data_IF_946319677940
#
_entry.id   IF_946319677940
#
_cell.length_a   1.000
_cell.length_b   1.000
_cell.length_c   1.000
_cell.angle_alpha   90.00
_cell.angle_beta   90.00
_cell.angle_gamma   90.00
#
_symmetry.space_group_name_H-M   'P 1'
#
loop_
_entity.id
_entity.type
_entity.pdbx_description
1 polymer ?
#
# COMPACT_ATOMS: atom_id res chain seq x y z
N UNK A 1 -19.49 24.64 41.09
CA UNK A 1 -19.87 24.13 40.07
C UNK A 1 -19.45 22.52 39.98
N UNK A 2 -19.70 21.89 40.64
CA UNK A 2 -19.30 20.23 39.88
C UNK A 2 -19.50 19.92 38.86
N UNK A 3 -18.65 19.41 38.14
CA UNK A 3 -18.59 18.98 37.11
C UNK A 3 -19.21 17.58 37.28
N UNK A 4 -20.43 17.45 36.55
CA UNK A 4 -21.32 16.10 36.04
C UNK A 4 -20.32 15.10 36.00
N UNK A 5 -19.85 14.23 36.52
CA UNK A 5 -19.82 12.90 35.74
C UNK A 5 -20.24 11.86 35.17
N UNK A 6 -20.08 11.85 33.51
CA UNK A 6 -20.52 11.32 32.94
C UNK A 6 -21.20 10.40 33.39
N UNK A 7 -22.02 9.49 32.85
CA UNK A 7 -22.48 8.07 33.41
C UNK A 7 -21.83 7.32 32.56
N UNK A 8 -21.26 5.87 33.22
CA UNK A 8 -21.18 4.91 32.13
C UNK A 8 -21.39 4.61 31.34
N UNK A 9 -22.72 4.79 31.42
CA UNK A 9 -23.15 4.01 29.67
C UNK A 9 -22.75 5.31 28.77
N UNK A 10 -23.01 6.50 28.85
CA UNK A 10 -22.42 7.84 27.93
C UNK A 10 -20.64 8.12 28.09
N UNK A 11 -20.55 7.37 28.77
CA UNK A 11 -18.79 6.62 28.57
C UNK A 11 -18.62 6.03 27.82
N UNK A 12 -18.90 4.69 27.56
CA UNK A 12 -19.02 3.68 26.66
C UNK A 12 -19.82 4.29 25.31
N UNK A 13 -20.61 4.83 25.06
CA UNK A 13 -21.21 5.40 24.16
C UNK A 13 -20.26 6.03 23.35
N UNK A 14 -19.61 7.41 24.22
CA UNK A 14 -18.72 7.66 23.77
C UNK A 14 -17.40 7.15 23.17
N UNK A 15 -16.92 6.07 23.88
CA UNK A 15 -15.85 5.36 23.46
C UNK A 15 -16.09 4.81 21.78
N UNK A 16 -17.60 3.71 21.82
CA UNK A 16 -17.89 3.01 20.61
C UNK A 16 -17.95 4.52 19.27
N UNK A 17 -18.15 5.68 20.00
CA UNK A 17 -18.17 7.01 18.39
C UNK A 17 -16.79 7.12 18.22
N UNK A 18 -15.76 7.06 19.01
CA UNK A 18 -14.61 7.23 18.66
C UNK A 18 -13.67 5.64 18.26
N UNK A 19 -14.55 4.46 18.24
CA UNK A 19 -13.66 3.29 17.72
C UNK A 19 -14.25 3.36 16.14
N UNK A 20 -15.74 3.54 16.13
CA UNK A 20 -16.48 3.54 14.85
C UNK A 20 -15.44 4.96 13.89
N UNK A 21 -15.27 5.81 14.43
CA UNK A 21 -14.49 7.41 13.53
C UNK A 21 -13.05 6.69 13.75
N UNK A 22 -11.99 6.04 14.24
CA UNK A 22 -11.13 4.79 14.55
C UNK A 22 -11.08 4.44 12.87
N UNK A 23 -11.88 3.04 13.23
CA UNK A 23 -12.35 2.22 12.10
C UNK A 23 -12.39 2.69 10.90
N UNK A 24 -13.37 3.86 10.82
CA UNK A 24 -13.47 4.45 9.22
C UNK A 24 -11.91 5.01 8.87
N UNK A 25 -11.13 5.76 9.97
CA UNK A 25 -9.99 6.19 9.41
C UNK A 25 -9.24 5.16 8.80
N UNK A 26 -8.95 3.42 9.82
CA UNK A 26 -8.52 2.36 9.26
C UNK A 26 -8.11 2.03 8.15
N UNK A 27 -9.68 2.34 7.49
CA UNK A 27 -10.41 1.33 6.24
C UNK A 27 -10.15 2.47 5.42
N UNK A 28 -10.45 3.68 5.42
CA UNK A 28 -9.14 4.83 4.34
C UNK A 28 -7.87 4.74 3.83
N UNK A 29 -7.34 4.06 5.20
CA UNK A 29 -6.03 4.36 5.08
C UNK A 29 -5.74 3.08 4.00
N UNK A 30 -5.68 1.82 4.50
CA UNK A 30 -6.22 0.54 4.10
C UNK A 30 -6.25 0.65 2.44
N UNK A 31 -7.14 1.65 2.11
CA UNK A 31 -7.77 1.76 0.83
C UNK A 31 -6.58 2.47 0.08
N UNK A 32 -6.48 3.40 0.77
CA UNK A 32 -4.76 4.21 -0.19
C UNK A 32 -3.71 3.58 -0.23
N UNK A 33 -3.69 2.84 0.74
CA UNK A 33 -2.46 1.91 0.66
C UNK A 33 -2.49 1.14 -0.85
N UNK A 34 -3.76 0.42 -0.45
CA UNK A 34 -3.41 -0.62 -1.99
C UNK A 34 -3.33 0.19 -2.79
N UNK A 35 -4.19 1.54 -3.61
CA UNK A 35 -4.32 2.10 -4.47
C UNK A 35 -2.51 2.57 -4.89
N UNK A 36 -2.23 3.11 -4.09
CA UNK A 36 -0.79 3.23 -3.60
C UNK A 36 0.55 2.10 -4.36
N UNK A 37 -0.02 0.65 -3.87
CA UNK A 37 0.63 -0.74 -3.98
C UNK A 37 0.57 -0.46 -5.74
N UNK A 38 -1.17 -0.40 -6.01
CA UNK A 38 -0.98 -0.33 -7.62
C UNK A 38 -0.72 0.32 -8.10
N UNK A 39 -0.87 1.61 -8.20
CA UNK A 39 0.12 2.50 -8.82
C UNK A 39 1.53 2.06 -9.12
N UNK A 40 2.14 1.71 -8.08
CA UNK A 40 3.48 1.81 -8.02
C UNK A 40 3.97 0.55 -8.77
N UNK A 41 2.89 -0.64 -8.72
CA UNK A 41 3.03 -1.87 -9.75
C UNK A 41 2.95 -1.43 -11.24
N UNK A 42 2.28 -0.46 -11.44
CA UNK A 42 2.02 -0.15 -12.83
C UNK A 42 3.24 0.85 -13.47
N UNK A 43 3.36 2.14 -12.44
CA UNK A 43 4.98 2.60 -12.44
C UNK A 43 5.94 2.06 -13.06
N UNK A 44 6.16 0.70 -12.16
CA UNK A 44 7.08 -0.05 -12.49
C UNK A 44 6.86 -1.13 -13.65
N UNK A 45 6.22 -1.80 -14.16
CA UNK A 45 5.93 -2.19 -15.51
C UNK A 45 5.85 -1.32 -16.53
N UNK A 46 5.80 0.10 -16.45
CA UNK A 46 5.97 1.03 -17.40
C UNK A 46 7.09 1.32 -17.74
N UNK A 47 8.08 1.64 -16.54
CA UNK A 47 9.16 1.50 -16.68
C UNK A 47 10.24 0.64 -17.09
N UNK A 48 9.55 -0.77 -16.45
CA UNK A 48 10.72 -1.84 -17.27
C UNK A 48 10.34 -1.88 -18.79
N UNK A 49 8.85 -1.50 -19.30
CA UNK A 49 8.55 -1.78 -20.84
C UNK A 49 9.05 -0.74 -21.55
N UNK A 50 9.34 0.74 -21.29
CA UNK A 50 10.25 1.60 -21.76
C UNK A 50 11.71 1.27 -21.78
N UNK A 51 12.23 0.56 -20.29
CA UNK A 51 13.69 0.07 -21.04
C UNK A 51 13.94 -0.65 -21.98
N UNK A 52 12.97 -1.54 -21.69
CA UNK A 52 13.10 -2.77 -22.82
C UNK A 52 12.75 -2.49 -24.46
N UNK A 53 12.00 -1.20 -24.53
CA UNK A 53 11.65 -0.34 -25.98
C UNK A 53 13.07 -0.08 -26.44
N UNK A 54 13.34 1.29 -25.61
CA UNK A 54 14.35 2.18 -25.72
C UNK A 54 16.15 1.25 -26.07
N UNK A 55 16.03 -0.08 -25.66
CA UNK A 55 17.53 -0.86 -25.87
C UNK A 55 16.98 -2.02 -26.93
N UNK A 56 15.56 -1.74 -27.07
CA UNK A 56 15.03 -2.63 -28.31
C UNK A 56 15.50 -4.24 -28.24
N UNK A 57 15.10 -4.96 -26.84
CA UNK A 57 14.77 -6.00 -25.75
C UNK A 57 13.76 -6.76 -25.77
N UNK A 58 14.11 -8.00 -26.24
CA UNK A 58 12.04 -8.60 -25.98
C UNK A 58 12.47 -9.17 -24.57
N UNK A 59 11.37 -9.57 -24.32
CA UNK A 59 11.29 -10.33 -22.76
C UNK A 59 12.22 -11.66 -22.77
N UNK A 60 12.61 -12.02 -23.42
CA UNK A 60 13.30 -13.20 -23.55
C UNK A 60 14.54 -12.72 -23.14
N UNK A 61 15.53 -11.38 -24.14
CA UNK A 61 16.53 -11.25 -23.19
C UNK A 61 16.89 -10.15 -22.31
N UNK A 62 15.50 -10.11 -21.65
CA UNK A 62 15.33 -9.73 -19.82
C UNK A 62 15.43 -10.76 -18.98
N UNK A 63 14.79 -12.10 -19.61
CA UNK A 63 15.24 -13.64 -18.60
C UNK A 63 16.40 -14.07 -18.52
N UNK A 64 16.94 -13.88 -19.86
CA UNK A 64 18.71 -14.56 -20.15
C UNK A 64 19.46 -13.06 -18.90
N UNK A 65 19.34 -12.15 -18.96
CA UNK A 65 19.90 -11.02 -17.90
C UNK A 65 19.60 -11.07 -17.07
N UNK A 66 18.91 -11.67 -16.25
CA UNK A 66 17.87 -11.75 -14.93
C UNK A 66 18.92 -13.30 -14.58
N UNK A 67 18.90 -14.15 -15.32
CA UNK A 67 19.47 -15.37 -15.26
C UNK A 67 20.82 -15.24 -15.00
N UNK A 68 21.35 -14.52 -15.84
CA UNK A 68 23.27 -13.79 -15.77
C UNK A 68 23.57 -13.74 -14.47
N UNK A 69 23.05 -12.89 -13.81
CA UNK A 69 22.71 -12.07 -13.10
C UNK A 69 22.96 -12.93 -11.33
N UNK A 70 22.49 -14.08 -11.69
CA UNK A 70 22.26 -15.11 -10.49
C UNK A 70 23.19 -15.93 -10.29
N UNK A 71 23.94 -16.49 -11.85
CA UNK A 71 25.04 -17.66 -11.86
C UNK A 71 26.51 -16.72 -11.62
N UNK A 72 26.30 -15.46 -11.60
CA UNK A 72 27.60 -14.39 -11.21
C UNK A 72 27.95 -13.90 -9.93
N UNK A 73 26.66 -14.39 -8.73
CA UNK A 73 26.29 -14.25 -7.54
C UNK A 73 26.70 -16.07 -6.87
N UNK A 74 26.78 -17.02 -7.35
CA UNK A 74 27.40 -18.12 -6.87
C UNK A 74 28.24 -18.69 -6.82
#
# INVERSE_FOLDING_TARGET
MARRRKSLDEQIHSLDGQIDKQQSKLDMLLQQKKELISKKQEEEIGELFRFMKDNNMSAQDIYNLVEQNKETEQ
#
